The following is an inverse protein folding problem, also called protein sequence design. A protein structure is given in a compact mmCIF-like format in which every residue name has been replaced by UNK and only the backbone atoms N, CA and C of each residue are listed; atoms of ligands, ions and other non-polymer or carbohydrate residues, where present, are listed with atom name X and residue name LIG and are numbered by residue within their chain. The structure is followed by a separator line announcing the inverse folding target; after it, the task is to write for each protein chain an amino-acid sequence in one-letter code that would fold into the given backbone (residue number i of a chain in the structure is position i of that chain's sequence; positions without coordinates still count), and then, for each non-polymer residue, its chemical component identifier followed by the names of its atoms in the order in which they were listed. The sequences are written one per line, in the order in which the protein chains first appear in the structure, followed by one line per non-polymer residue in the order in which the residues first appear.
data_IF_117013768027
#
_entry.id   IF_117013768027
#
_cell.length_a   1.000
_cell.length_b   1.000
_cell.length_c   1.000
_cell.angle_alpha   90.00
_cell.angle_beta   90.00
_cell.angle_gamma   90.00
#
_symmetry.space_group_name_H-M   'P 1'
#
loop_
_entity.id
_entity.type
_entity.pdbx_description
1 polymer ?
#
# COMPACT_ATOMS: atom_id res chain seq x y z
N UNK A 1 -8.33 2.28 -11.43
CA UNK A 1 -7.83 3.23 -10.67
C UNK A 1 -8.69 4.83 -11.09
N UNK A 2 -8.45 5.32 -12.91
CA UNK A 2 -9.01 6.52 -12.90
C UNK A 2 -10.41 7.00 -12.26
N UNK A 3 -11.27 5.99 -12.68
CA UNK A 3 -12.60 6.14 -11.89
C UNK A 3 -12.31 6.63 -10.49
N UNK A 4 -11.96 5.84 -9.12
CA UNK A 4 -11.62 6.75 -8.09
C UNK A 4 -10.87 7.58 -8.10
N UNK A 5 -9.70 8.38 -8.80
CA UNK A 5 -9.16 9.04 -8.36
C UNK A 5 -9.98 10.34 -8.91
N UNK A 6 -10.66 10.13 -9.75
CA UNK A 6 -12.00 11.34 -10.51
C UNK A 6 -12.61 11.60 -9.46
N UNK A 7 -13.54 10.51 -8.84
CA UNK A 7 -14.69 10.78 -8.02
C UNK A 7 -13.99 11.36 -6.41
N UNK A 8 -13.17 10.79 -6.50
CA UNK A 8 -12.30 11.03 -4.88
C UNK A 8 -12.05 12.48 -4.90
N UNK A 9 -11.15 13.28 -6.33
CA UNK A 9 -10.41 14.07 -6.66
C UNK A 9 -9.13 14.14 -5.87
N UNK A 10 -8.97 13.04 -6.02
CA UNK A 10 -6.91 12.77 -5.25
C UNK A 10 -5.96 12.12 -6.17
N UNK A 11 -5.07 12.40 -5.88
CA UNK A 11 -3.76 12.02 -6.88
C UNK A 11 -3.78 10.43 -6.44
N UNK A 12 -3.41 9.95 -7.33
CA UNK A 12 -2.85 8.49 -7.40
C UNK A 12 -1.87 7.66 -7.86
N UNK A 13 -1.49 7.33 -7.05
CA UNK A 13 0.22 6.64 -7.14
C UNK A 13 -0.14 5.47 -7.48
N UNK A 14 0.29 4.64 -8.62
CA UNK A 14 -0.02 3.27 -8.58
C UNK A 14 1.31 2.36 -9.11
N UNK A 15 1.75 1.63 -8.01
CA UNK A 15 2.99 1.03 -7.83
C UNK A 15 2.86 -0.28 -8.79
N UNK A 16 4.08 -0.22 -9.94
CA UNK A 16 4.41 -0.92 -10.86
C UNK A 16 5.16 -2.14 -10.07
N UNK A 17 5.20 -3.06 -9.13
CA UNK A 17 6.02 -3.74 -7.77
C UNK A 17 6.07 -4.97 -9.02
N UNK A 18 7.10 -5.90 -8.87
CA UNK A 18 7.59 -6.46 -9.52
C UNK A 18 6.83 -7.96 -9.00
N UNK A 19 6.57 -9.09 -9.95
CA UNK A 19 5.56 -9.67 -9.62
C UNK A 19 6.75 -11.70 -9.41
N UNK A 20 5.64 -12.29 -8.91
CA UNK A 20 5.84 -13.95 -8.92
C UNK A 20 5.28 -14.50 -10.09
N UNK A 21 6.13 -15.56 -10.55
CA UNK A 21 7.50 -16.30 -10.35
C UNK A 21 8.59 -16.14 -9.85
N UNK A 22 8.82 -14.84 -11.32
CA UNK A 22 10.08 -14.20 -11.91
C UNK A 22 10.69 -13.92 -10.64
N UNK A 23 10.01 -12.89 -9.81
CA UNK A 23 10.27 -12.39 -8.36
C UNK A 23 9.63 -12.69 -7.39
N UNK A 24 9.96 -13.52 -6.65
CA UNK A 24 9.29 -14.25 -5.55
C UNK A 24 8.76 -13.09 -4.23
N UNK A 25 7.85 -13.57 -3.42
CA UNK A 25 7.56 -12.66 -2.10
C UNK A 25 8.89 -12.91 -1.34
N UNK A 26 9.87 -11.33 -0.92
CA UNK A 26 9.23 -10.67 -0.48
C UNK A 26 8.99 -9.24 -1.14
N UNK A 27 9.77 -9.47 -2.48
CA UNK A 27 10.29 -8.20 -3.61
C UNK A 27 8.85 -7.60 -3.86
N UNK A 28 7.42 -7.47 -3.67
CA UNK A 28 6.60 -6.66 -4.32
C UNK A 28 6.54 -5.10 -2.71
N UNK A 29 6.78 -6.20 -1.83
CA UNK A 29 6.60 -5.53 -0.33
C UNK A 29 7.53 -4.16 -0.20
N UNK A 30 8.97 -4.58 -0.72
CA UNK A 30 10.15 -3.81 -1.14
C UNK A 30 9.94 -2.31 -2.05
N UNK A 31 9.87 -3.01 -3.25
CA UNK A 31 9.17 -1.74 -4.19
C UNK A 31 7.89 -1.23 -3.44
N UNK A 32 6.95 -1.67 -3.44
CA UNK A 32 6.06 -0.73 -2.44
C UNK A 32 6.53 0.02 -1.37
N UNK A 33 7.35 -0.40 -0.43
CA UNK A 33 8.05 0.72 0.51
C UNK A 33 9.39 1.58 -0.52
N UNK A 34 9.86 1.58 -1.55
CA UNK A 34 10.35 1.85 -2.04
C UNK A 34 9.65 3.11 -2.84
N UNK A 35 8.66 2.83 -3.04
CA UNK A 35 7.62 3.73 -3.95
C UNK A 35 7.16 4.89 -2.70
N UNK A 36 6.59 4.08 -1.99
CA UNK A 36 6.21 5.40 -0.65
C UNK A 36 7.58 5.89 -0.08
N UNK A 37 8.61 5.68 -0.19
CA UNK A 37 9.88 6.47 0.57
C UNK A 37 10.18 7.57 -1.09
N UNK A 38 9.44 7.02 -1.99
CA UNK A 38 9.87 8.20 -3.28
C UNK A 38 8.67 9.23 -2.94
N UNK A 39 7.50 8.68 -3.04
CA UNK A 39 6.15 9.57 -2.61
C UNK A 39 6.53 10.49 -1.33
N UNK A 40 7.02 10.46 -0.18
CA UNK A 40 7.29 10.49 0.75
C UNK A 40 8.70 11.99 0.47
N UNK A 41 9.67 11.27 -0.38
CA UNK A 41 10.65 12.67 -0.54
C UNK A 41 10.53 14.01 -1.24
N UNK A 42 9.36 14.05 -1.30
CA UNK A 42 8.37 15.17 -1.78
C UNK A 42 7.58 16.33 -1.02
N UNK A 43 7.66 15.42 0.17
CA UNK A 43 6.89 16.33 1.24
C UNK A 43 6.97 18.09 1.67
N UNK A 44 8.35 18.51 1.07
CA UNK A 44 8.98 19.59 1.71
C UNK A 44 9.23 20.31 0.15
N UNK A 45 8.59 19.58 -0.95
CA UNK A 45 8.05 20.30 -2.10
C UNK A 45 9.60 20.46 -3.20
N UNK A 46 10.69 19.35 -2.57
CA UNK A 46 11.64 19.80 -3.70
C UNK A 46 11.66 18.17 -4.06
N UNK A 47 10.65 17.04 -4.35
CA UNK A 47 10.76 15.76 -4.71
C UNK A 47 11.26 15.72 -6.36
N UNK A 48 11.62 14.87 -7.05
CA UNK A 48 12.03 14.77 -8.10
C UNK A 48 10.73 14.82 -9.58
N UNK A 49 9.32 14.94 -8.65
CA UNK A 49 8.37 15.22 -9.63
C UNK A 49 7.41 16.56 -9.27
N UNK A 50 7.18 17.60 -9.91
CA UNK A 50 6.98 18.54 -9.89
C UNK A 50 5.34 19.01 -9.05
N UNK A 51 4.83 17.77 -10.18
CA UNK A 51 3.57 17.46 -9.77
C UNK A 51 2.65 17.49 -8.44
N UNK A 52 3.85 16.43 -7.60
CA UNK A 52 3.46 15.72 -6.44
C UNK A 52 4.39 17.17 -5.21
N UNK A 53 4.94 17.84 -5.84
CA UNK A 53 5.53 18.65 -4.94
C UNK A 53 4.37 19.81 -5.03
N UNK A 54 3.56 20.04 -6.01
CA UNK A 54 2.81 20.97 -6.24
C UNK A 54 1.41 20.46 -5.77
N UNK A 55 0.85 19.73 -5.68
CA UNK A 55 -0.47 19.05 -5.43
C UNK A 55 -0.80 18.30 -4.78
N UNK A 56 -0.35 17.46 -4.05
CA UNK A 56 0.15 16.49 -2.56
C UNK A 56 -0.37 17.22 -1.17
N UNK A 57 -1.32 16.79 -0.93
CA UNK A 57 -1.41 16.79 0.88
C UNK A 57 -0.97 15.41 1.48
N UNK A 58 0.37 15.65 1.56
CA UNK A 58 1.10 15.06 2.08
C UNK A 58 0.35 14.34 3.57
N UNK A 59 -0.12 15.65 4.35
CA UNK A 59 -1.11 15.76 5.98
C UNK A 59 -2.38 14.74 5.29
N UNK A 60 -2.92 14.06 4.16
CA UNK A 60 -3.92 13.19 4.00
C UNK A 60 -3.48 11.83 2.96
N UNK A 61 -2.38 10.95 3.32
CA UNK A 61 -2.38 9.80 2.61
C UNK A 61 -3.09 8.61 2.71
N UNK A 62 -3.74 7.89 1.73
CA UNK A 62 -4.53 6.34 2.12
C UNK A 62 -3.58 5.86 1.06
N UNK A 63 -3.55 4.05 1.67
CA UNK A 63 -2.97 3.25 0.92
C UNK A 63 -4.26 2.29 0.72
N UNK A 64 -4.37 1.58 -0.74
CA UNK A 64 -5.28 1.10 -0.80
C UNK A 64 -4.59 0.31 -2.15
N UNK A 65 -5.38 -1.21 -1.84
CA UNK A 65 -5.15 -2.14 -2.61
C UNK A 65 -6.59 -3.06 -3.13
N UNK A 66 -6.80 -3.83 -3.62
CA UNK A 66 -7.42 -5.50 -4.08
C UNK A 66 -6.78 -6.04 -4.22
N UNK A 67 -7.28 -7.59 -3.30
CA UNK A 67 -6.66 -9.03 -3.73
C UNK A 67 -5.23 -8.89 -2.98
N UNK A 68 -4.31 -9.19 -4.11
CA UNK A 68 -2.83 -9.31 -3.40
C UNK A 68 -2.17 -8.03 -3.69
N UNK A 69 -2.69 -6.86 -3.51
CA UNK A 69 -2.45 -5.81 -3.39
C UNK A 69 -2.70 -5.16 -2.32
N UNK A 70 -4.09 -5.66 -2.26
CA UNK A 70 -4.84 -5.10 -0.45
C UNK A 70 -3.64 -5.67 0.39
N UNK A 71 -3.21 -6.99 0.38
CA UNK A 71 -2.22 -7.59 1.39
C UNK A 71 -0.95 -7.04 1.49
N UNK A 72 -0.22 -6.71 -0.04
CA UNK A 72 0.56 -5.15 0.34
C UNK A 72 0.24 -3.54 0.96
N UNK A 73 -0.79 -3.15 0.57
CA UNK A 73 -1.80 -1.83 1.44
C UNK A 73 -1.14 -2.31 3.10
N UNK A 74 -1.98 -3.49 3.60
CA UNK A 74 -2.03 -3.91 4.56
C UNK A 74 -0.82 -4.01 5.41
N UNK A 75 0.59 -4.15 4.89
CA UNK A 75 1.67 -4.77 5.14
C UNK A 75 2.83 -3.40 5.10
N UNK A 76 2.27 -2.44 4.04
CA UNK A 76 2.93 -0.99 3.93
C UNK A 76 1.89 -0.32 5.50
N UNK A 77 0.70 -0.49 5.78
CA UNK A 77 0.43 0.32 6.85
C UNK A 77 0.92 0.08 8.36
N UNK A 78 1.28 -1.56 8.82
CA UNK A 78 1.66 -2.04 9.42
C UNK A 78 3.31 -1.18 9.47
N UNK A 79 3.87 -1.21 8.44
CA UNK A 79 5.20 -1.04 8.64
C UNK A 79 5.64 0.16 9.14
N UNK A 80 4.76 1.60 8.37
CA UNK A 80 4.50 2.95 8.58
C UNK A 80 4.49 2.72 9.83
N UNK A 81 3.51 2.34 10.96
CA UNK A 81 2.90 2.63 11.90
C UNK A 81 4.68 1.77 12.94
N UNK A 82 4.93 1.11 12.74
CA UNK A 82 6.02 0.64 13.23
C UNK A 82 7.96 1.30 12.95
N UNK A 83 7.93 1.74 11.80
CA UNK A 83 9.07 2.12 11.33
C UNK A 83 8.95 3.99 11.00
N UNK A 84 8.00 4.18 11.09
CA UNK A 84 7.25 5.52 10.40
C UNK A 84 7.42 6.11 8.87
N UNK A 85 7.63 6.85 8.44
CA UNK A 85 7.52 7.33 6.84
C UNK A 85 7.56 8.94 7.24
N UNK A 86 9.06 9.71 7.09
CA UNK A 86 8.74 11.33 7.77
C UNK A 86 8.42 12.17 6.65
N UNK A 87 7.26 12.94 6.79
CA UNK A 87 6.66 14.01 5.96
C UNK A 87 5.81 13.30 5.61
N UNK A 88 5.13 12.12 5.72
CA UNK A 88 3.91 11.65 5.24
C UNK A 88 3.03 11.30 6.70
N UNK A 89 1.46 11.71 6.51
CA UNK A 89 0.83 11.20 7.48
C UNK A 89 -0.12 10.55 6.71
N UNK A 90 -0.37 8.95 6.92
CA UNK A 90 -1.03 7.86 6.71
C UNK A 90 -2.69 8.05 8.14
N UNK A 91 -3.71 8.91 6.64
CA UNK A 91 -4.87 8.68 7.30
C UNK A 91 -5.66 7.59 7.20
N UNK A 92 -5.76 6.84 6.66
CA UNK A 92 -6.10 5.33 6.41
C UNK A 92 -5.59 4.30 5.14
N UNK A 93 -6.34 3.08 5.54
CA UNK A 93 -6.17 2.06 4.36
C UNK A 93 -7.17 1.27 4.32
N UNK A 94 -7.65 1.51 2.51
CA UNK A 94 -8.59 0.44 1.84
C UNK A 94 -8.52 -0.95 1.95
N UNK A 95 -8.87 -1.77 1.89
CA UNK A 95 -8.55 -3.07 1.75
C UNK A 95 -9.59 -3.45 0.77
N UNK A 96 -9.44 -3.72 -0.12
CA UNK A 96 -10.47 -4.87 -1.05
C UNK A 96 -10.45 -6.06 -1.57
N UNK A 97 -11.48 -7.11 -0.58
CA UNK A 97 -10.93 -8.56 -0.98
C UNK A 97 -9.83 -9.00 -0.46
N UNK A 98 -9.11 -8.64 0.71
CA UNK A 98 -7.63 -8.78 1.07
C UNK A 98 -6.63 -10.64 0.71
N UNK A 99 -6.26 -10.69 0.05
CA UNK A 99 -5.57 -11.74 -0.33
C UNK A 99 -4.41 -12.16 1.00
N UNK A 100 -5.29 -13.12 2.30
CA UNK A 100 -4.58 -13.80 2.88
C UNK A 100 -4.93 -15.11 3.01
N UNK A 101 -3.75 -15.64 3.39
CA UNK A 101 -3.83 -17.08 3.51
C UNK A 101 -3.23 -17.73 4.92
N UNK A 102 -3.75 -18.73 5.35
CA UNK A 102 -3.10 -19.50 6.25
C UNK A 102 -3.02 -20.90 6.17
N UNK A 103 -1.98 -22.03 6.69
CA UNK A 103 -1.95 -23.12 6.28
C UNK A 103 -3.71 -24.30 6.84
N UNK A 104 -4.03 -23.45 7.55
CA UNK A 104 -5.39 -24.26 7.80
C UNK A 104 -6.61 -23.18 7.21
N UNK A 105 -7.76 -24.27 6.55
CA UNK A 105 -9.00 -23.11 6.22
C UNK A 105 -9.47 -22.34 7.33
N UNK A 106 -9.96 -21.29 7.28
CA UNK A 106 -10.92 -20.83 8.44
C UNK A 106 -12.41 -21.02 7.99
N UNK A 107 -12.96 -21.71 9.13
CA UNK A 107 -14.14 -22.04 9.33
C UNK A 107 -15.01 -23.30 8.86
N UNK A 108 -14.11 -24.18 8.89
CA UNK A 108 -13.82 -25.54 8.70
C UNK A 108 -14.69 -26.47 10.32
N UNK A 109 -15.66 -26.28 10.18
CA UNK A 109 -15.94 -27.18 11.82
C UNK A 109 -15.39 -28.58 11.71
N UNK A 110 -14.73 -29.22 11.87
CA UNK A 110 -13.79 -30.30 11.89
C UNK A 110 -12.42 -30.46 12.48
N UNK A 111 -12.13 -30.20 13.40
CA UNK A 111 -10.94 -30.58 14.04
C UNK A 111 -11.55 -30.72 15.28
N UNK A 112 -12.11 -32.47 15.32
CA UNK A 112 -12.41 -32.94 17.47
C UNK A 112 -10.55 -32.81 17.64
N UNK A 113 -10.85 -32.16 18.59
CA UNK A 113 -9.40 -32.42 19.80
C UNK A 113 -9.52 -34.19 19.97
N UNK A 114 -8.85 -34.64 19.73
CA UNK A 114 -8.72 -36.10 20.54
C UNK A 114 -7.54 -35.61 22.35
#
# INVERSE_FOLDING_TARGET
MNSIVSKANVIGVSVHYRRAPEHPVSIAYEDSWHALKWVASHFDGNGPDEWLNKYADFGKVFFAGDSAGANIAHHMGIRVGMEGLHGVKLEGVALVHSYFLGAERIGSKGAKVK
#
